data_IF_950011973486
#
_entry.id   IF_950011973486
#
_cell.length_a   1.000
_cell.length_b   1.000
_cell.length_c   1.000
_cell.angle_alpha   90.00
_cell.angle_beta   90.00
_cell.angle_gamma   90.00
#
_symmetry.space_group_name_H-M   'P 1'
#
loop_
_entity.id
_entity.type
_entity.pdbx_description
1 polymer ?
#
# COMPACT_ATOMS: atom_id res chain seq x y z
N UNK A 1 -43.55 6.63 -18.59
CA UNK A 1 -42.85 5.83 -17.70
C UNK A 1 -41.72 6.42 -17.18
N UNK A 2 -41.33 6.99 -16.49
CA UNK A 2 -40.11 7.56 -15.79
C UNK A 2 -39.06 6.78 -15.63
N UNK A 3 -38.10 7.02 -16.11
CA UNK A 3 -36.82 5.76 -15.57
C UNK A 3 -36.47 6.20 -14.40
N UNK A 4 -36.58 4.90 -13.50
CA UNK A 4 -36.39 4.67 -12.03
C UNK A 4 -35.06 5.21 -11.74
N UNK A 5 -35.22 6.25 -10.70
CA UNK A 5 -33.85 6.95 -10.45
C UNK A 5 -32.89 5.51 -9.68
N UNK A 6 -31.97 5.23 -9.94
CA UNK A 6 -31.19 4.52 -10.12
C UNK A 6 -29.87 4.94 -8.58
N UNK A 7 -30.80 5.26 -7.39
CA UNK A 7 -30.08 5.51 -6.26
C UNK A 7 -29.38 5.25 -5.92
N UNK A 8 -28.93 4.16 -6.36
CA UNK A 8 -27.84 3.50 -5.27
C UNK A 8 -26.70 3.81 -5.46
N UNK A 9 -25.70 4.59 -4.71
CA UNK A 9 -24.48 4.81 -4.49
C UNK A 9 -23.30 4.11 -5.73
N UNK A 10 -22.77 4.48 -6.35
CA UNK A 10 -22.02 3.72 -7.47
C UNK A 10 -21.13 2.49 -6.80
N UNK A 11 -21.49 1.68 -7.34
CA UNK A 11 -20.61 0.47 -6.46
C UNK A 11 -19.16 0.49 -6.41
N UNK A 12 -18.60 1.68 -7.09
CA UNK A 12 -17.00 1.80 -6.99
C UNK A 12 -16.63 2.71 -5.80
N UNK A 13 -17.88 3.69 -5.17
CA UNK A 13 -17.33 5.01 -5.10
C UNK A 13 -17.50 4.52 -3.00
N UNK A 14 -18.13 3.60 -2.47
CA UNK A 14 -18.58 2.98 -1.29
C UNK A 14 -16.71 2.32 -0.98
N UNK A 15 -16.59 2.70 0.06
CA UNK A 15 -15.31 1.88 0.79
C UNK A 15 -15.13 0.38 1.22
N UNK A 16 -14.96 -0.04 0.63
CA UNK A 16 -14.90 -1.72 1.17
C UNK A 16 -14.95 -1.61 2.96
N UNK A 17 -16.16 -3.33 2.81
CA UNK A 17 -15.56 -3.06 4.16
C UNK A 17 -14.58 -4.00 4.74
N UNK A 18 -13.99 -3.48 5.90
CA UNK A 18 -13.07 -3.93 6.39
C UNK A 18 -11.53 -2.95 5.85
N UNK A 19 -11.49 -2.41 4.85
CA UNK A 19 -10.33 -1.95 4.11
C UNK A 19 -9.69 -0.95 5.38
N UNK A 20 -10.23 -0.05 5.98
CA UNK A 20 -9.82 0.82 6.98
C UNK A 20 -9.31 -0.39 7.93
N UNK A 21 -10.07 -1.65 8.89
CA UNK A 21 -9.02 -2.16 9.50
C UNK A 21 -8.19 -3.26 9.19
N UNK A 22 -8.15 -3.29 7.77
CA UNK A 22 -6.87 -4.26 7.37
C UNK A 22 -5.60 -2.92 7.15
N UNK A 23 -6.01 -1.72 7.05
CA UNK A 23 -5.13 -1.13 6.70
C UNK A 23 -4.48 0.02 8.30
N UNK A 24 -4.91 0.05 9.36
CA UNK A 24 -4.53 -0.04 11.10
C UNK A 24 -4.51 -1.13 11.25
N UNK A 25 -4.54 -2.32 10.91
CA UNK A 25 -4.12 -3.80 11.53
C UNK A 25 -2.33 -3.93 10.55
N UNK A 26 -2.35 -3.73 9.93
CA UNK A 26 -1.17 -3.54 8.95
C UNK A 26 -0.16 -2.47 9.55
N UNK A 27 -0.80 -1.29 9.93
CA UNK A 27 0.39 0.04 10.40
C UNK A 27 0.71 -0.71 11.72
N UNK A 28 -0.19 -1.74 12.29
CA UNK A 28 0.50 -1.99 13.96
C UNK A 28 1.15 -3.30 13.51
N UNK A 29 1.18 -4.15 12.78
CA UNK A 29 2.00 -5.10 12.39
C UNK A 29 3.12 -4.41 11.83
N UNK A 30 3.32 -3.52 10.89
CA UNK A 30 4.46 -3.09 11.00
C UNK A 30 5.39 -2.14 12.01
N UNK A 31 4.59 -1.59 13.07
CA UNK A 31 4.98 -0.61 14.02
C UNK A 31 5.61 -1.84 14.99
N UNK A 32 4.87 -3.05 15.41
CA UNK A 32 5.31 -3.99 16.61
C UNK A 32 6.59 -5.14 15.70
N UNK A 33 6.11 -5.88 14.59
CA UNK A 33 6.64 -6.93 14.20
C UNK A 33 8.24 -6.18 13.81
N UNK A 34 7.93 -5.03 12.85
CA UNK A 34 9.23 -4.23 11.90
C UNK A 34 10.15 -3.56 12.50
N UNK A 35 9.73 -2.92 13.60
CA UNK A 35 10.08 -1.95 14.20
C UNK A 35 10.07 -2.23 16.08
N UNK A 36 9.33 -2.05 16.75
CA UNK A 36 9.44 -2.59 17.79
C UNK A 36 10.40 -3.89 18.24
N UNK A 37 10.12 -4.91 17.65
CA UNK A 37 10.42 -6.69 18.22
C UNK A 37 12.20 -6.12 18.06
N UNK A 38 12.36 -5.85 16.38
CA UNK A 38 13.76 -5.54 16.18
C UNK A 38 14.60 -5.04 16.98
N UNK A 39 14.15 -3.60 17.50
CA UNK A 39 14.75 -2.38 18.12
C UNK A 39 15.05 -3.16 19.95
N UNK A 40 13.47 -4.16 20.46
CA UNK A 40 13.38 -4.77 22.14
C UNK A 40 14.46 -5.46 21.98
N UNK A 41 14.86 -6.73 21.33
CA UNK A 41 15.47 -7.53 21.33
C UNK A 41 16.88 -7.55 22.44
N UNK A 42 17.12 -5.91 22.24
CA UNK A 42 18.46 -5.65 23.18
C UNK A 42 17.85 -4.71 24.38
N UNK A 43 16.75 -4.43 24.76
CA UNK A 43 16.54 -3.76 25.87
C UNK A 43 15.13 -4.22 27.01
N UNK A 44 14.36 -5.31 26.31
CA UNK A 44 13.03 -5.60 26.32
C UNK A 44 13.45 -7.34 27.31
N UNK A 45 12.88 -7.62 28.40
CA UNK A 45 12.80 -8.86 28.79
C UNK A 45 12.32 -9.43 28.20
N UNK A 46 12.75 -11.20 27.76
CA UNK A 46 11.88 -12.26 26.83
C UNK A 46 10.58 -12.23 27.22
N UNK A 47 10.01 -12.14 28.27
CA UNK A 47 8.67 -12.17 28.62
C UNK A 47 7.64 -11.18 27.94
N UNK A 48 8.26 -9.76 28.02
CA UNK A 48 7.91 -8.61 27.09
C UNK A 48 7.90 -8.34 25.90
N UNK A 49 9.26 -9.54 25.05
CA UNK A 49 8.71 -9.79 24.24
C UNK A 49 8.22 -10.96 23.43
N UNK A 50 7.79 -12.05 24.18
CA UNK A 50 6.69 -13.41 23.78
C UNK A 50 5.41 -12.21 23.73
N UNK A 51 5.12 -10.83 24.77
CA UNK A 51 4.19 -10.59 24.68
C UNK A 51 3.80 -9.59 23.38
N UNK A 52 4.70 -8.92 22.56
CA UNK A 52 4.88 -8.53 21.69
C UNK A 52 4.71 -9.30 20.35
N UNK A 53 5.30 -10.16 20.34
CA UNK A 53 5.59 -11.22 19.23
C UNK A 53 3.70 -11.63 19.29
N UNK A 54 3.44 -11.93 20.29
CA UNK A 54 1.74 -12.19 20.46
C UNK A 54 0.85 -11.45 19.92
N UNK A 55 0.93 -9.66 20.67
CA UNK A 55 0.50 -8.78 19.76
C UNK A 55 0.31 -8.43 18.02
N UNK A 56 1.79 -8.74 17.86
CA UNK A 56 2.35 -8.58 16.36
C UNK A 56 1.69 -9.75 15.50
N UNK A 57 1.59 -10.87 15.85
CA UNK A 57 1.05 -11.86 15.12
C UNK A 57 -0.12 -11.60 15.29
N UNK A 58 -1.11 -11.45 16.17
CA UNK A 58 -2.42 -10.92 15.83
C UNK A 58 -2.84 -9.52 15.05
N UNK A 59 -2.29 -8.61 15.16
CA UNK A 59 -2.32 -7.80 13.77
C UNK A 59 -2.21 -8.17 12.63
N UNK A 60 -1.13 -9.13 12.74
CA UNK A 60 -0.80 -9.09 11.08
C UNK A 60 -1.35 -10.65 10.71
N UNK A 61 -2.53 -11.30 11.45
CA UNK A 61 -3.20 -12.00 11.36
C UNK A 61 -4.52 -11.74 10.63
N UNK A 62 -5.00 -10.17 11.69
CA UNK A 62 -6.02 -9.64 11.41
C UNK A 62 -6.22 -8.37 9.83
N UNK A 63 -4.87 -8.06 9.54
CA UNK A 63 -4.78 -7.56 8.66
C UNK A 63 -4.87 -8.34 7.30
N UNK A 64 -4.22 -9.79 7.12
CA UNK A 64 -4.69 -10.31 6.02
C UNK A 64 -6.11 -11.25 5.70
N UNK A 65 -6.78 -11.28 6.79
CA UNK A 65 -8.11 -11.46 6.99
C UNK A 65 -8.94 -10.56 6.49
N UNK A 66 -8.68 -9.12 7.40
CA UNK A 66 -9.82 -8.10 6.99
C UNK A 66 -9.26 -7.55 4.97
N UNK A 67 -8.08 -7.56 4.89
CA UNK A 67 -7.37 -7.71 3.69
C UNK A 67 -7.87 -8.35 2.54
N UNK A 68 -8.00 -9.85 3.22
CA UNK A 68 -8.74 -10.75 1.97
C UNK A 68 -10.08 -10.54 1.74
N UNK A 69 -11.06 -10.30 2.72
CA UNK A 69 -12.11 -9.64 2.63
C UNK A 69 -12.40 -8.41 1.87
N UNK A 70 -11.71 -7.37 1.97
CA UNK A 70 -11.79 -6.53 1.49
C UNK A 70 -11.18 -6.56 -0.60
N UNK A 71 -10.28 -7.57 -0.72
CA UNK A 71 -9.76 -7.90 -1.89
C UNK A 71 -10.81 -8.34 -2.32
N UNK A 72 -11.54 -9.42 -2.05
CA UNK A 72 -12.94 -9.76 -2.49
C UNK A 72 -13.82 -8.82 -2.72
N UNK A 73 -14.28 -7.79 -2.32
CA UNK A 73 -15.46 -7.14 -2.18
C UNK A 73 -14.68 -5.99 -3.71
N UNK A 74 -13.41 -5.71 -3.54
CA UNK A 74 -12.65 -5.04 -4.90
C UNK A 74 -12.68 -5.87 -6.00
N UNK A 75 -12.37 -7.36 -6.37
CA UNK A 75 -12.36 -7.52 -7.43
C UNK A 75 -13.97 -8.08 -7.80
N UNK A 76 -14.69 -8.44 -6.82
CA UNK A 76 -15.72 -8.67 -7.30
C UNK A 76 -16.76 -7.99 -8.32
N UNK A 77 -16.87 -6.35 -7.35
CA UNK A 77 -17.04 -5.35 -7.98
C UNK A 77 -16.57 -4.67 -9.54
N UNK A 78 -14.71 -4.96 -9.55
CA UNK A 78 -14.14 -4.63 -10.87
C UNK A 78 -14.51 -5.47 -12.11
N UNK A 79 -14.62 -7.12 -11.53
CA UNK A 79 -14.78 -8.07 -12.85
C UNK A 79 -16.25 -8.01 -12.40
N UNK A 80 -17.64 -7.36 -12.36
CA UNK A 80 -19.08 -7.01 -12.25
C UNK A 80 -18.68 -6.31 -13.48
N UNK A 81 -20.26 -6.52 -14.51
CA UNK A 81 -20.52 -5.51 -15.46
C UNK A 81 -20.96 -4.11 -14.92
N UNK A 82 -21.06 -3.76 -14.04
CA UNK A 82 -21.26 -1.90 -13.40
C UNK A 82 -19.96 -1.68 -13.31
N UNK A 83 -18.78 -2.00 -13.36
CA UNK A 83 -17.81 -1.84 -13.62
C UNK A 83 -17.15 -0.88 -14.65
N UNK A 84 -18.25 -1.23 -16.16
CA UNK A 84 -18.22 -0.33 -17.57
C UNK A 84 -16.70 -0.75 -18.22
N UNK A 85 -15.68 -2.06 -17.45
CA UNK A 85 -14.17 -2.24 -18.26
C UNK A 85 -15.22 -3.48 -19.19
N UNK A 86 -14.26 -3.62 -20.19
CA UNK A 86 -14.09 -4.71 -21.36
C UNK A 86 -14.32 -5.83 -20.51
N UNK A 87 -14.51 -6.96 -21.09
CA UNK A 87 -14.71 -7.85 -20.90
C UNK A 87 -13.52 -8.89 -20.57
N UNK A 88 -12.63 -8.73 -21.21
CA UNK A 88 -10.69 -9.13 -21.24
C UNK A 88 -10.34 -8.79 -20.07
N UNK A 89 -10.45 -7.17 -19.77
CA UNK A 89 -9.41 -6.59 -18.03
C UNK A 89 -10.67 -6.92 -17.14
N UNK A 90 -11.83 -7.36 -17.22
CA UNK A 90 -12.77 -7.87 -16.17
C UNK A 90 -12.28 -9.26 -15.76
N UNK A 91 -12.24 -10.52 -16.45
CA UNK A 91 -11.60 -11.90 -16.54
C UNK A 91 -10.22 -11.50 -16.52
N UNK A 92 -9.15 -11.31 -16.93
CA UNK A 92 -7.84 -10.82 -16.03
C UNK A 92 -7.99 -10.85 -14.64
N UNK A 93 -8.77 -9.73 -14.35
CA UNK A 93 -8.94 -9.54 -13.00
C UNK A 93 -9.74 -10.69 -11.90
N UNK A 94 -10.69 -10.94 -12.76
CA UNK A 94 -11.28 -12.35 -11.99
C UNK A 94 -9.83 -13.41 -11.79
N UNK A 95 -9.40 -13.87 -12.86
CA UNK A 95 -8.68 -15.09 -13.49
C UNK A 95 -7.21 -14.67 -12.14
N UNK A 96 -6.47 -13.61 -12.11
CA UNK A 96 -4.98 -13.48 -11.64
C UNK A 96 -5.65 -13.47 -10.15
N UNK A 97 -6.74 -12.39 -9.98
CA UNK A 97 -7.37 -12.41 -8.42
C UNK A 97 -8.06 -13.53 -7.69
N UNK A 98 -8.77 -14.27 -8.37
CA UNK A 98 -9.38 -15.29 -7.50
C UNK A 98 -8.07 -16.07 -7.45
N UNK A 99 -7.08 -16.79 -8.39
CA UNK A 99 -6.36 -17.49 -7.73
C UNK A 99 -5.05 -16.90 -6.65
N UNK A 100 -4.83 -15.75 -6.78
CA UNK A 100 -4.39 -14.90 -5.92
C UNK A 100 -4.27 -15.10 -4.39
N UNK A 101 -5.55 -15.06 -4.05
CA UNK A 101 -6.31 -15.01 -2.57
C UNK A 101 -6.06 -16.35 -2.12
N UNK A 102 -6.36 -17.07 -2.78
CA UNK A 102 -6.08 -19.08 -1.75
C UNK A 102 -4.96 -19.20 -1.50
N UNK A 103 -3.77 -18.85 -2.76
CA UNK A 103 -2.62 -18.90 -2.39
C UNK A 103 -1.88 -18.11 -1.19
N UNK A 104 -1.99 -16.65 -1.40
CA UNK A 104 -2.15 -15.68 -0.14
C UNK A 104 -2.36 -16.30 1.15
N UNK A 105 -4.03 -16.87 1.17
CA UNK A 105 -4.37 -17.47 2.32
C UNK A 105 -3.34 -18.76 3.01
N UNK A 106 -3.12 -19.53 2.24
CA UNK A 106 -2.32 -20.70 2.34
C UNK A 106 -1.00 -20.20 3.06
N UNK A 107 -0.22 -19.04 1.87
CA UNK A 107 1.40 -18.97 2.95
C UNK A 107 1.02 -18.03 4.23
N UNK A 108 0.17 -17.61 3.94
CA UNK A 108 0.03 -17.02 5.66
C UNK A 108 -0.36 -17.71 6.46
N UNK A 109 -1.01 -18.29 6.71
CA UNK A 109 -1.61 -19.52 8.01
C UNK A 109 -0.91 -20.88 7.69
N UNK A 110 -0.33 -21.50 6.66
CA UNK A 110 0.61 -22.49 7.06
C UNK A 110 2.09 -22.39 7.37
N UNK A 111 2.99 -23.28 8.39
CA UNK A 111 3.92 -23.29 8.62
C UNK A 111 5.06 -22.29 7.97
N UNK A 112 5.73 -21.84 8.10
CA UNK A 112 7.09 -21.56 6.89
C UNK A 112 7.87 -22.76 6.22
N UNK A 113 8.32 -23.89 7.41
CA UNK A 113 8.21 -25.39 6.64
C UNK A 113 7.50 -25.92 5.21
N UNK A 114 6.40 -25.05 5.38
CA UNK A 114 5.86 -25.24 4.11
C UNK A 114 5.39 -24.54 2.86
N UNK A 115 6.36 -23.55 2.86
CA UNK A 115 6.75 -21.98 2.30
C UNK A 115 8.22 -22.02 1.34
N UNK A 116 8.23 -22.58 0.43
CA UNK A 116 9.59 -23.10 -0.64
C UNK A 116 9.88 -21.49 -1.37
N UNK A 117 10.78 -21.10 -1.37
CA UNK A 117 11.33 -19.53 -1.97
C UNK A 117 10.58 -19.57 -2.85
N UNK A 118 10.50 -20.49 -4.16
CA UNK A 118 9.60 -20.64 -5.37
C UNK A 118 8.21 -19.93 -5.32
N UNK A 119 7.54 -20.84 -4.67
CA UNK A 119 6.14 -20.64 -4.18
C UNK A 119 6.12 -18.82 -3.86
N UNK A 120 7.13 -18.21 -2.70
CA UNK A 120 7.26 -16.96 -2.73
C UNK A 120 7.31 -16.11 -4.22
N UNK A 121 7.90 -16.33 -4.96
CA UNK A 121 8.81 -15.89 -5.99
C UNK A 121 6.77 -15.73 -7.40
N UNK A 122 6.42 -16.91 -7.36
CA UNK A 122 5.27 -17.25 -7.98
C UNK A 122 4.04 -16.41 -7.30
N UNK A 123 3.88 -15.82 -6.28
CA UNK A 123 3.25 -15.14 -5.36
C UNK A 123 3.03 -13.97 -5.79
N UNK A 124 4.36 -13.46 -5.64
CA UNK A 124 5.05 -12.24 -6.12
C UNK A 124 4.50 -12.07 -7.50
N UNK A 125 4.93 -12.75 -8.26
CA UNK A 125 4.12 -12.57 -9.55
C UNK A 125 3.02 -12.31 -9.83
N UNK A 126 2.15 -13.49 -9.27
CA UNK A 126 0.55 -13.53 -9.19
C UNK A 126 0.27 -11.84 -8.77
N UNK A 127 0.63 -11.20 -7.64
CA UNK A 127 0.28 -10.00 -6.79
C UNK A 127 0.21 -9.04 -7.97
N UNK A 128 1.92 -9.31 -8.77
CA UNK A 128 2.52 -7.70 -9.45
C UNK A 128 1.52 -7.71 -11.04
N UNK A 129 1.36 -8.98 -11.04
CA UNK A 129 0.45 -8.70 -11.92
C UNK A 129 -0.85 -9.04 -11.96
N UNK A 130 -1.73 -8.64 -10.68
CA UNK A 130 -2.77 -8.50 -10.46
C UNK A 130 -3.21 -6.80 -10.60
N UNK A 131 -1.62 -6.45 -9.39
CA UNK A 131 -1.82 -4.64 -9.36
C UNK A 131 -1.49 -4.30 -10.73
N UNK A 132 -0.97 -4.73 -11.68
CA UNK A 132 -0.96 -4.27 -13.17
C UNK A 132 -2.43 -3.92 -13.66
N UNK A 133 -3.08 -5.11 -13.71
CA UNK A 133 -4.21 -5.18 -13.99
C UNK A 133 -5.06 -4.24 -12.95
N UNK A 134 -5.52 -3.85 -12.48
CA UNK A 134 -5.70 -2.91 -11.38
C UNK A 134 -5.88 -1.77 -12.31
N UNK A 135 -4.36 -1.45 -11.47
CA UNK A 135 -3.84 0.08 -12.39
C UNK A 135 -4.74 0.14 -13.87
N UNK A 136 -4.65 -0.57 -14.85
CA UNK A 136 -4.52 -0.65 -16.26
C UNK A 136 -6.24 -0.01 -15.90
N UNK A 137 -7.13 -0.85 -15.48
CA UNK A 137 -8.38 -0.45 -14.98
C UNK A 137 -8.95 1.01 -14.39
N UNK A 138 -8.02 1.04 -13.69
CA UNK A 138 -8.16 2.41 -12.87
C UNK A 138 -8.19 3.45 -13.97
N UNK A 139 -6.48 3.54 -14.88
CA UNK A 139 -6.15 4.59 -15.85
C UNK A 139 -7.23 4.34 -17.40
N UNK A 140 -7.76 3.28 -17.64
CA UNK A 140 -8.87 2.99 -18.58
C UNK A 140 -9.95 4.23 -18.15
N UNK A 141 -10.29 4.36 -17.08
CA UNK A 141 -11.05 5.93 -16.45
C UNK A 141 -10.11 7.01 -16.79
N UNK A 142 -10.67 7.97 -17.45
CA UNK A 142 -9.99 9.44 -17.55
C UNK A 142 -10.47 10.04 -16.12
N UNK A 143 -9.30 9.86 -15.36
CA UNK A 143 -9.89 10.62 -13.74
C UNK A 143 -8.78 12.02 -13.33
N UNK A 144 -8.99 12.10 -12.05
CA UNK A 144 -8.06 13.58 -11.99
C UNK A 144 -6.93 12.75 -12.05
N UNK A 145 -5.92 14.42 -12.22
CA UNK A 145 -4.56 13.97 -12.74
C UNK A 145 -3.81 13.59 -11.23
N UNK A 146 -3.58 14.23 -10.34
CA UNK A 146 -3.15 13.69 -9.30
C UNK A 146 -3.67 11.73 -8.99
N UNK A 147 -5.20 11.46 -8.99
CA UNK A 147 -5.34 9.90 -9.31
C UNK A 147 -4.36 8.89 -10.45
N UNK A 148 -4.44 9.46 -11.29
CA UNK A 148 -3.64 9.18 -12.99
C UNK A 148 -1.87 9.13 -12.14
N UNK A 149 -1.66 9.89 -11.82
CA UNK A 149 -0.13 10.05 -10.89
C UNK A 149 -0.04 9.03 -10.47
N UNK A 150 -0.79 9.06 -9.68
CA UNK A 150 -0.74 8.17 -8.18
C UNK A 150 -0.74 6.53 -9.02
N UNK A 151 -1.83 6.58 -9.93
CA UNK A 151 -1.92 5.16 -10.80
C UNK A 151 -0.52 4.62 -11.63
N UNK A 152 0.09 5.60 -11.87
CA UNK A 152 1.28 5.78 -12.88
C UNK A 152 2.50 5.46 -11.77
N UNK A 153 2.38 6.01 -10.60
CA UNK A 153 3.90 5.68 -9.72
C UNK A 153 4.02 4.69 -9.05
N UNK A 154 2.43 4.42 -8.78
CA UNK A 154 1.90 3.38 -8.49
C UNK A 154 2.73 1.88 -9.27
N UNK A 155 2.46 2.06 -10.40
CA UNK A 155 2.73 1.23 -11.75
C UNK A 155 4.31 1.11 -11.60
N UNK A 156 4.95 1.94 -11.65
CA UNK A 156 6.29 2.43 -11.75
C UNK A 156 7.06 1.39 -10.85
N UNK A 157 6.37 2.07 -9.39
CA UNK A 157 6.76 1.37 -7.72
C UNK A 157 7.08 -0.12 -8.31
N UNK A 158 5.78 -0.78 -8.64
CA UNK A 158 5.52 -2.08 -8.57
C UNK A 158 6.38 -2.82 -9.73
N UNK A 159 6.47 -2.20 -10.82
CA UNK A 159 6.97 -2.85 -11.85
C UNK A 159 9.00 -2.99 -12.00
N UNK A 160 9.14 -1.84 -11.09
CA UNK A 160 10.41 -1.44 -10.72
C UNK A 160 11.05 -2.76 -9.83
N UNK A 161 10.14 -2.59 -8.60
CA UNK A 161 10.27 -3.51 -7.23
C UNK A 161 10.78 -5.07 -8.44
N UNK A 162 9.90 -5.62 -8.96
CA UNK A 162 9.90 -6.59 -9.35
C UNK A 162 11.33 -6.63 -10.37
N UNK A 163 11.36 -5.92 -11.00
CA UNK A 163 12.49 -5.73 -12.05
C UNK A 163 13.87 -6.14 -11.34
N UNK A 164 13.82 -5.20 -10.32
CA UNK A 164 15.27 -5.38 -9.39
C UNK A 164 15.26 -6.52 -8.57
N UNK A 165 13.94 -7.42 -8.26
CA UNK A 165 14.48 -8.64 -7.46
C UNK A 165 14.50 -9.60 -8.80
N UNK A 166 14.12 -9.79 -9.53
CA UNK A 166 14.29 -11.09 -11.28
C UNK A 166 16.18 -10.78 -11.40
N UNK A 167 16.53 -8.87 -11.79
CA UNK A 167 17.51 -8.80 -11.95
C UNK A 167 18.64 -9.28 -10.86
N UNK A 168 18.09 -9.15 -9.65
CA UNK A 168 19.17 -9.59 -8.85
C UNK A 168 19.38 -10.63 -8.38
N UNK A 169 18.39 -11.91 -8.71
CA UNK A 169 18.39 -13.20 -8.30
C UNK A 169 19.01 -13.85 -9.82
N UNK A 170 18.27 -13.43 -10.85
CA UNK A 170 18.76 -13.71 -11.99
C UNK A 170 20.36 -13.86 -12.57
N UNK A 171 20.87 -12.71 -12.60
CA UNK A 171 21.77 -11.63 -12.45
C UNK A 171 23.38 -12.26 -11.44
N UNK A 172 22.74 -12.34 -10.23
CA UNK A 172 23.54 -13.51 -9.36
C UNK A 172 23.61 -14.79 -9.64
N UNK A 173 22.52 -15.57 -10.22
CA UNK A 173 23.40 -16.85 -10.90
C UNK A 173 24.08 -16.47 -12.12
N UNK A 174 23.91 -15.57 -12.81
CA UNK A 174 24.47 -16.11 -14.28
C UNK A 174 25.68 -15.10 -14.19
N UNK A 175 26.13 -14.80 -12.93
CA UNK A 175 27.62 -14.41 -12.64
C UNK A 175 27.51 -13.17 -13.56
N UNK A 176 26.36 -12.26 -14.24
CA UNK A 176 25.96 -11.17 -14.60
C UNK A 176 26.73 -10.09 -14.59
N UNK A 177 28.12 -9.42 -14.89
CA UNK A 177 28.61 -8.18 -13.75
C UNK A 177 28.42 -7.08 -13.49
N UNK A 178 27.11 -7.03 -14.75
CA UNK A 178 25.75 -5.50 -14.36
C UNK A 178 24.89 -5.58 -13.32
N UNK A 179 24.80 -6.95 -13.14
CA UNK A 179 23.44 -7.07 -11.91
C UNK A 179 23.01 -5.84 -10.81
N UNK A 180 24.26 -5.69 -10.19
CA UNK A 180 24.21 -5.01 -9.19
C UNK A 180 23.84 -3.50 -9.45
N UNK A 181 24.52 -2.96 -10.76
CA UNK A 181 24.04 -1.75 -11.47
C UNK A 181 22.48 -1.81 -11.40
N UNK A 182 22.18 -2.75 -12.74
CA UNK A 182 20.85 -2.36 -12.81
C UNK A 182 19.84 -2.68 -11.97
N UNK A 183 19.90 -3.67 -10.88
CA UNK A 183 19.01 -4.35 -10.24
C UNK A 183 19.30 -2.93 -8.82
N UNK A 184 19.88 -1.87 -8.62
CA UNK A 184 20.04 -0.91 -8.11
C UNK A 184 19.22 0.46 -9.20
N UNK A 185 19.31 0.18 -10.38
CA UNK A 185 18.88 1.74 -10.80
C UNK A 185 17.05 1.57 -10.68
N UNK A 186 16.88 -0.16 -10.80
CA UNK A 186 15.69 -0.55 -10.92
C UNK A 186 14.76 -0.32 -9.49
N UNK A 187 15.60 -0.30 -8.35
CA UNK A 187 15.04 -0.36 -7.46
C UNK A 187 15.28 1.33 -7.01
N UNK A 188 15.83 1.71 -7.33
CA UNK A 188 15.99 3.65 -6.63
C UNK A 188 14.61 4.06 -7.68
N UNK A 189 14.17 4.17 -8.93
CA UNK A 189 13.55 4.21 -9.64
C UNK A 189 12.26 4.11 -9.24
N UNK A 190 12.01 2.58 -8.61
CA UNK A 190 10.95 2.32 -8.07
C UNK A 190 10.33 3.02 -6.45
N UNK A 191 11.34 3.09 -5.79
CA UNK A 191 11.49 4.14 -4.48
C UNK A 191 10.98 5.38 -4.39
N UNK A 192 11.55 5.78 -5.62
CA UNK A 192 11.21 7.27 -5.84
C UNK A 192 10.22 7.36 -6.46
N UNK A 193 9.37 6.86 -7.31
CA UNK A 193 7.63 6.89 -7.52
C UNK A 193 7.32 6.15 -6.52
N UNK A 194 7.81 5.06 -5.59
CA UNK A 194 6.71 4.94 -4.32
C UNK A 194 6.57 5.90 -3.30
N UNK A 195 7.98 7.04 -3.13
CA UNK A 195 7.67 7.98 -1.93
C UNK A 195 7.12 9.24 -2.52
N UNK A 196 6.78 9.12 -4.29
CA UNK A 196 5.90 10.49 -4.73
C UNK A 196 4.44 9.68 -4.78
N UNK A 197 4.06 8.49 -4.51
CA UNK A 197 2.91 8.35 -4.49
C UNK A 197 1.81 9.22 -3.38
N UNK A 198 2.38 9.14 -2.33
CA UNK A 198 1.90 10.34 -0.98
C UNK A 198 1.96 11.84 -1.82
N UNK A 199 2.23 12.10 -2.68
CA UNK A 199 2.43 13.43 -3.14
C UNK A 199 1.19 13.53 -4.02
N UNK A 200 1.27 12.62 -4.97
CA UNK A 200 -0.09 12.45 -5.89
C UNK A 200 -1.42 12.75 -5.34
N UNK A 201 -1.19 11.63 -4.36
CA UNK A 201 -2.62 11.28 -3.57
C UNK A 201 -3.00 12.62 -3.11
N UNK A 202 -2.19 13.41 -1.95
CA UNK A 202 -2.28 14.93 -1.73
C UNK A 202 -2.61 15.88 -2.56
N UNK A 203 -2.14 15.75 -3.86
CA UNK A 203 -3.02 16.50 -4.99
C UNK A 203 -4.12 15.78 -5.15
N UNK A 204 -4.44 15.00 -4.97
CA UNK A 204 -6.08 14.40 -6.02
C UNK A 204 -7.29 14.92 -4.50
N UNK A 205 -6.58 15.19 -3.59
CA UNK A 205 -7.80 15.05 -2.54
C UNK A 205 -8.41 16.90 -2.35
N UNK A 206 -7.56 17.82 -2.96
CA UNK A 206 -7.86 18.59 -3.05
C UNK A 206 -9.34 19.01 -1.73
N UNK A 207 -8.49 19.38 -0.94
CA UNK A 207 -9.03 20.03 0.37
C UNK A 207 -9.66 21.45 0.60
N UNK A 208 -11.52 21.03 0.56
CA UNK A 208 -12.00 22.21 0.29
C UNK A 208 -11.69 23.37 1.55
N UNK A 209 -10.77 24.24 1.22
CA UNK A 209 -10.19 24.99 2.65
C UNK A 209 -11.60 26.02 3.34
N UNK A 210 -12.77 26.58 2.26
CA UNK A 210 -13.91 27.04 3.07
C UNK A 210 -15.07 26.39 3.50
N UNK A 211 -14.64 25.42 4.31
CA UNK A 211 -15.21 24.48 5.04
C UNK A 211 -14.98 23.92 6.50
N UNK A 212 -15.82 24.26 7.65
CA UNK A 212 -15.22 23.79 9.10
C UNK A 212 -14.59 22.24 8.96
N UNK A 213 -15.16 21.51 8.15
CA UNK A 213 -14.39 20.30 7.93
C UNK A 213 -13.09 20.40 6.99
N UNK A 214 -13.05 21.35 6.22
CA UNK A 214 -11.97 21.14 5.53
C UNK A 214 -10.76 21.75 6.57
N UNK A 215 -11.45 23.07 7.13
CA UNK A 215 -10.45 23.35 8.37
C UNK A 215 -10.17 22.65 9.48
N UNK A 216 -10.93 21.55 9.62
CA UNK A 216 -10.64 20.17 10.36
C UNK A 216 -9.19 19.30 9.89
N UNK A 217 -9.82 19.00 8.83
CA UNK A 217 -8.79 18.07 7.85
C UNK A 217 -8.03 18.45 7.69
N UNK A 218 -7.51 19.90 7.44
CA UNK A 218 -6.68 20.72 7.57
C UNK A 218 -5.46 20.39 8.86
N UNK A 219 -6.43 21.13 9.74
CA UNK A 219 -5.81 21.02 11.38
C UNK A 219 -5.04 19.79 11.59
N UNK A 220 -6.19 18.45 11.59
CA UNK A 220 -5.31 17.69 11.80
C UNK A 220 -4.17 16.92 10.64
N UNK A 221 -4.56 17.15 9.80
CA UNK A 221 -3.38 17.05 8.77
C UNK A 221 -1.85 17.62 9.11
N UNK A 222 -1.76 18.79 9.42
CA UNK A 222 -0.84 19.37 9.84
C UNK A 222 -0.12 19.02 11.11
N UNK A 223 -0.82 18.63 12.35
CA UNK A 223 -0.90 17.72 13.38
C UNK A 223 0.27 16.24 12.87
N UNK A 224 -0.70 15.86 12.22
CA UNK A 224 0.04 14.21 11.69
C UNK A 224 1.18 14.76 11.07
N UNK A 225 1.59 15.57 10.12
CA UNK A 225 2.51 15.53 9.48
C UNK A 225 3.84 15.90 10.46
N UNK A 226 3.37 17.40 11.31
CA UNK A 226 4.52 17.41 12.59
C UNK A 226 4.63 16.37 13.31
N UNK A 227 3.58 15.34 13.41
CA UNK A 227 3.97 14.38 14.30
C UNK A 227 4.91 13.16 14.00
N UNK A 228 4.70 13.23 12.62
CA UNK A 228 6.07 12.08 12.18
C UNK A 228 7.13 12.46 11.97
N UNK A 229 7.45 13.97 11.93
CA UNK A 229 8.22 14.74 11.50
C UNK A 229 8.97 14.98 12.78
N UNK A 230 8.34 14.73 14.30
CA UNK A 230 8.80 15.23 15.73
C UNK A 230 9.05 13.32 15.92
N UNK A 231 8.47 12.86 15.58
CA UNK A 231 8.54 11.39 15.39
C UNK A 231 9.66 10.82 15.12
N UNK A 232 10.17 11.02 13.25
CA UNK A 232 11.33 10.60 13.16
C UNK A 232 12.63 11.80 13.69
N UNK A 233 12.53 12.25 14.05
CA UNK A 233 13.56 12.97 14.78
C UNK A 233 13.57 12.69 16.39
N UNK A 234 12.81 12.47 16.99
CA UNK A 234 12.97 11.67 17.79
C UNK A 234 14.09 10.19 18.17
N UNK A 235 13.41 9.45 17.12
CA UNK A 235 13.74 8.42 16.59
C UNK A 235 15.15 8.43 16.38
N UNK A 236 15.62 9.36 15.28
CA UNK A 236 16.87 9.54 15.64
C UNK A 236 18.03 9.83 16.46
N UNK A 237 17.44 10.50 17.45
CA UNK A 237 18.25 10.91 18.82
C UNK A 237 17.87 9.41 19.49
N UNK A 238 17.33 8.51 19.70
CA UNK A 238 17.08 7.37 20.34
C UNK A 238 18.13 6.25 19.78
N UNK A 239 17.82 6.24 18.54
CA UNK A 239 18.45 5.13 17.83
C UNK A 239 19.69 5.55 17.13
N UNK A 240 20.14 6.64 16.88
CA UNK A 240 21.46 7.04 16.61
C UNK A 240 21.61 6.68 14.88
N UNK A 241 22.63 5.49 15.08
CA UNK A 241 23.30 5.34 13.94
C UNK A 241 22.44 4.21 12.62
N UNK A 242 21.25 3.38 14.09
CA UNK A 242 20.64 2.48 13.61
C UNK A 242 19.06 2.39 12.99
N UNK A 243 18.92 4.16 12.93
CA UNK A 243 17.69 4.76 11.60
C UNK A 243 17.66 3.93 10.82
N UNK A 244 18.52 4.06 9.75
CA UNK A 244 18.42 3.63 8.68
C UNK A 244 18.05 1.95 8.37
N UNK A 245 18.41 1.45 9.31
CA UNK A 245 17.96 -0.15 9.88
C UNK A 245 16.87 -0.38 9.76
N UNK A 246 16.18 0.66 10.84
CA UNK A 246 14.78 0.82 11.51
C UNK A 246 13.41 1.33 10.03
N UNK A 247 14.61 2.23 9.15
CA UNK A 247 13.49 2.33 8.34
C UNK A 247 13.11 1.90 7.30
N UNK A 248 14.36 1.03 6.75
CA UNK A 248 14.42 -0.09 5.84
C UNK A 248 14.14 -1.24 6.34
N UNK A 249 13.73 -1.77 7.63
CA UNK A 249 12.97 -2.77 8.22
C UNK A 249 11.39 -2.51 8.29
N UNK A 250 11.02 -1.09 8.43
CA UNK A 250 9.68 -0.83 8.20
C UNK A 250 9.45 -1.21 6.85
N UNK A 251 9.82 -0.16 6.22
CA UNK A 251 9.35 0.72 4.40
C UNK A 251 9.96 -0.49 3.26
N UNK A 252 11.39 -1.08 3.55
CA UNK A 252 12.25 -1.50 3.00
C UNK A 252 12.59 -0.35 1.63
N UNK A 253 12.84 0.50 1.96
CA UNK A 253 13.37 2.25 1.44
C UNK A 253 14.97 1.90 2.05
N UNK A 254 15.73 2.14 0.70
CA UNK A 254 17.14 2.60 0.57
C UNK A 254 17.86 3.73 0.00
N UNK A 255 16.45 4.83 -0.73
CA UNK A 255 17.18 5.39 -1.63
C UNK A 255 17.90 6.51 -0.86
N UNK A 256 17.70 6.87 0.20
CA UNK A 256 18.92 7.82 0.86
C UNK A 256 20.00 7.39 2.07
N UNK A 257 20.97 7.66 1.71
CA UNK A 257 22.31 7.21 2.99
C UNK A 257 21.85 7.32 4.15
N UNK A 258 22.19 6.79 4.65
CA UNK A 258 22.37 6.53 6.62
C UNK A 258 22.36 7.90 7.17
N UNK A 259 23.37 9.55 6.58
CA UNK A 259 23.45 10.13 7.20
C UNK A 259 22.07 11.04 7.02
N UNK A 260 20.88 10.71 5.67
CA UNK A 260 19.69 11.27 5.52
C UNK A 260 18.63 10.49 5.57
N UNK A 261 18.46 9.46 6.15
CA UNK A 261 17.53 8.75 6.63
C UNK A 261 16.25 9.67 7.35
N UNK A 262 16.62 11.06 7.94
CA UNK A 262 15.52 11.75 8.51
C UNK A 262 14.90 12.61 6.90
N UNK A 263 14.82 12.45 6.02
CA UNK A 263 14.32 12.79 4.97
C UNK A 263 13.24 12.17 4.64
N UNK A 264 13.25 10.70 5.15
CA UNK A 264 12.01 10.12 4.52
C UNK A 264 10.91 10.28 5.10
N UNK A 265 10.97 11.22 6.85
CA UNK A 265 9.84 12.08 6.96
C UNK A 265 8.90 12.96 6.39
N UNK A 266 9.52 13.59 4.91
CA UNK A 266 8.80 14.50 4.34
C UNK A 266 7.65 13.56 3.75
N UNK A 267 7.93 12.78 2.73
CA UNK A 267 7.00 12.18 2.17
C UNK A 267 6.04 10.96 2.71
N UNK A 268 6.42 10.71 3.90
CA UNK A 268 5.77 10.34 4.93
C UNK A 268 4.74 10.84 5.23
N UNK A 269 5.16 12.09 5.97
CA UNK A 269 4.81 12.86 6.74
C UNK A 269 3.25 13.79 6.01
N UNK A 270 3.82 13.64 4.72
CA UNK A 270 2.72 14.20 3.60
C UNK A 270 2.02 13.02 3.52
N UNK A 271 2.16 11.60 3.43
CA UNK A 271 1.52 10.52 3.24
C UNK A 271 0.09 10.64 4.45
N UNK A 272 0.90 10.33 5.69
CA UNK A 272 -0.30 10.36 6.67
C UNK A 272 -1.14 11.32 6.68
N UNK A 273 -0.51 12.50 6.69
CA UNK A 273 -1.51 14.17 6.49
C UNK A 273 -2.26 14.10 5.43
N UNK A 274 -2.16 13.76 4.61
CA UNK A 274 -3.00 12.80 3.11
C UNK A 274 -4.09 12.05 3.43
N UNK A 275 -3.66 11.04 4.50
CA UNK A 275 -4.12 9.55 4.73
C UNK A 275 -5.65 10.53 5.86
N UNK A 276 -5.32 11.26 6.18
CA UNK A 276 -6.07 11.81 7.68
C UNK A 276 -7.19 12.70 7.22
N UNK A 277 -6.62 13.60 6.05
CA UNK A 277 -7.68 14.56 5.17
C UNK A 277 -8.48 13.62 4.37
N UNK A 278 -7.94 12.63 4.10
CA UNK A 278 -9.11 11.62 2.86
C UNK A 278 -10.42 10.64 4.14
N UNK A 279 -9.66 10.29 5.46
CA UNK A 279 -10.60 10.01 6.55
C UNK A 279 -11.84 10.70 6.74
N UNK A 280 -11.61 12.31 7.07
CA UNK A 280 -12.00 12.85 7.62
C UNK A 280 -13.09 13.72 6.26
N UNK A 281 -12.81 13.32 5.36
CA UNK A 281 -13.57 13.74 3.51
C UNK A 281 -14.81 13.18 3.97
N UNK A 282 -16.18 14.19 3.34
CA UNK A 282 -17.84 13.18 3.19
C UNK A 282 -17.87 12.72 1.67
N UNK A 283 -16.72 12.85 0.75
CA UNK A 283 -16.73 11.59 -0.06
C UNK A 283 -15.86 10.66 -0.27
N UNK A 284 -16.94 9.96 -0.39
CA UNK A 284 -16.25 8.12 0.05
C UNK A 284 -14.92 7.65 -0.81
N UNK A 285 -14.99 7.66 -2.12
CA UNK A 285 -13.97 8.10 -2.73
C UNK A 285 -12.66 8.72 -2.45
N UNK A 286 -12.90 9.76 -1.72
CA UNK A 286 -11.35 10.50 -1.12
C UNK A 286 -11.44 9.77 0.51
N UNK A 287 -12.35 8.75 0.58
CA UNK A 287 -12.15 8.09 1.73
C UNK A 287 -11.27 6.84 1.52
N UNK A 288 -11.62 6.30 0.35
CA UNK A 288 -10.95 4.82 0.09
C UNK A 288 -9.38 5.25 -0.54
N UNK A 289 -9.43 6.72 -0.97
CA UNK A 289 -7.98 6.70 -1.48
C UNK A 289 -7.05 7.24 -0.09
N UNK A 290 -7.34 7.31 0.98
CA UNK A 290 -6.97 7.65 2.36
C UNK A 290 -6.61 6.05 2.77
N UNK A 291 -7.82 5.13 2.59
CA UNK A 291 -7.46 3.76 2.57
C UNK A 291 -6.24 3.09 2.15
N UNK A 292 -6.19 3.67 0.53
CA UNK A 292 -5.47 3.36 -0.09
C UNK A 292 -3.70 3.48 0.13
N UNK A 293 -3.99 4.64 0.75
CA UNK A 293 -2.83 5.29 1.54
C UNK A 293 -2.08 4.54 2.28
N UNK A 294 -2.92 4.05 3.50
CA UNK A 294 -2.36 3.77 4.68
C UNK A 294 -2.26 2.37 4.43
N UNK A 295 -3.05 1.40 3.44
CA UNK A 295 -1.95 0.21 3.00
C UNK A 295 -1.32 -0.01 2.26
N UNK A 296 -0.56 1.11 1.48
CA UNK A 296 0.44 1.14 0.70
C UNK A 296 1.26 1.35 1.47
N UNK A 297 1.40 2.38 2.86
CA UNK A 297 2.00 2.80 3.52
C UNK A 297 2.79 1.97 4.62
N UNK A 298 1.88 0.77 5.30
CA UNK A 298 1.59 -0.01 5.82
C UNK A 298 2.57 -1.46 5.15
N UNK A 299 2.15 -1.59 3.90
CA UNK A 299 2.92 -2.57 3.39
C UNK A 299 4.44 -2.13 3.09
N UNK A 300 5.01 -0.99 2.78
CA UNK A 300 6.28 -0.46 2.71
C UNK A 300 6.35 -0.94 1.07
N UNK A 301 7.92 -0.24 0.35
CA UNK A 301 8.06 -0.85 -1.09
C UNK A 301 8.73 -2.38 -1.31
N UNK A 302 8.19 -2.58 -2.35
CA UNK A 302 8.91 -3.92 -3.22
C UNK A 302 8.44 -5.00 -2.11
N UNK A 303 6.83 -5.31 -1.04
CA UNK A 303 7.25 -6.03 -0.36
C UNK A 303 7.23 -7.72 -0.52
N UNK A 304 7.95 -8.28 0.41
CA UNK A 304 7.87 -9.96 -0.25
C UNK A 304 7.60 -10.66 0.41
N UNK A 305 6.95 -10.46 1.68
CA UNK A 305 5.63 -11.27 2.41
C UNK A 305 4.53 -11.05 1.93
N UNK A 306 3.79 -12.67 1.87
CA UNK A 306 2.27 -12.79 1.38
C UNK A 306 1.60 -11.67 2.21
N UNK A 307 1.48 -11.32 3.34
CA UNK A 307 0.81 -10.67 4.34
C UNK A 307 0.28 -8.82 3.68
N UNK A 308 1.96 -8.57 3.14
CA UNK A 308 2.10 -6.90 2.95
C UNK A 308 2.01 -7.40 1.34
N UNK A 309 1.97 -8.51 0.33
CA UNK A 309 1.18 -8.73 -0.96
C UNK A 309 -0.12 -7.96 -0.89
N UNK A 310 -0.51 -9.02 -0.44
CA UNK A 310 -2.31 -8.96 -0.35
C UNK A 310 -2.85 -7.03 0.43
N UNK A 311 -1.99 -6.73 1.09
CA UNK A 311 -2.06 -5.55 1.65
C UNK A 311 -1.84 -3.90 0.62
N UNK A 312 -0.62 -4.81 -0.20
CA UNK A 312 -0.80 -3.71 -1.07
C UNK A 312 -0.91 -3.95 -2.06
N UNK A 313 -2.10 -5.54 -2.89
CA UNK A 313 -2.92 -5.52 -3.79
C UNK A 313 -4.45 -4.93 -3.55
N UNK A 314 -4.96 -4.80 -2.00
CA UNK A 314 -6.00 -4.16 -1.73
C UNK A 314 -6.08 -2.69 -1.45
N UNK A 315 -4.63 -1.93 -1.63
CA UNK A 315 -4.18 -0.80 -1.85
C UNK A 315 -4.27 0.07 -3.04
N UNK A 316 -3.83 -1.20 -4.01
CA UNK A 316 -4.08 -0.63 -5.38
C UNK A 316 -5.26 -0.55 -6.45
N UNK A 317 -6.53 -2.00 -5.48
CA UNK A 317 -7.42 -2.41 -5.83
C UNK A 317 -8.47 -0.84 -5.15
N UNK A 318 -7.80 -0.41 -4.61
CA UNK A 318 -8.87 0.59 -3.61
C UNK A 318 -8.52 2.52 -4.62
N UNK A 319 -7.56 2.63 -4.50
CA UNK A 319 -6.96 3.57 -5.56
C UNK A 319 -7.30 3.76 -6.99
N UNK A 320 -7.61 2.28 -7.56
CA UNK A 320 -7.69 1.93 -8.89
C UNK A 320 -9.75 2.29 -8.80
N UNK A 321 -10.18 1.74 -7.85
CA UNK A 321 -11.79 2.26 -7.60
C UNK A 321 -11.94 3.81 -7.40
N UNK A 322 -11.27 4.37 -6.53
CA UNK A 322 -11.36 5.83 -6.48
C UNK A 322 -11.37 6.41 -7.35
N UNK A 323 -10.26 6.38 -8.22
CA UNK A 323 -10.00 6.92 -10.13
C UNK A 323 -11.27 7.18 -10.79
N UNK A 324 -11.42 5.45 -10.45
CA UNK A 324 -13.25 5.32 -11.60
C UNK A 324 -14.06 5.93 -10.95
N UNK A 325 -14.26 5.71 -9.05
CA UNK A 325 -15.69 6.43 -8.97
C UNK A 325 -15.26 8.34 -9.03
N UNK A 326 -14.40 8.94 -9.20
CA UNK A 326 -13.76 10.15 -9.62
C UNK A 326 -13.97 10.53 -10.90
N UNK A 327 -13.63 9.78 -11.77
CA UNK A 327 -13.80 9.25 -13.11
C UNK A 327 -15.53 9.73 -13.38
N UNK A 328 -16.50 9.05 -13.09
CA UNK A 328 -18.06 8.61 -13.18
C UNK A 328 -18.79 9.55 -13.12
N UNK A 329 -18.40 10.38 -12.05
CA UNK A 329 -18.58 11.66 -11.25
C UNK A 329 -18.47 12.97 -12.45
N UNK A 330 -17.66 13.02 -13.05
CA UNK A 330 -17.16 14.14 -14.47
C UNK A 330 -17.72 13.64 -15.73
N UNK A 331 -18.75 12.33 -15.48
CA UNK A 331 -19.55 12.75 -16.89
C UNK A 331 -21.17 12.62 -16.72
#
# INVERSE_FOLDING_TARGET
MAPADDTRAPLMAAVPPLAWMAGLAALADLLINRILIKLGHRVWSNDALFELDRWGSFARNLSVVAALVATGFCLGALSSRRSGLPLSARAGIAAFGWVLVPIVTLMTFLPAAWTSPQLVLVVAGLAHATMLLLILAGLHWKSTPGSVLALVLTLVASLSGVASMIVGMVGGRAFWEHTDRLSNAFRWSGELAYLAIPLAIAFALAIPRGTARGKAALFFSTLTAAGVAVGMAFWHRAVGKELPTVVYAATRLELFPDSYAVLYAVPLGIGWAAMVAAAISRDPARRQMGAALLLLLSAGYAPRTPSALIVTVVGVALLARSAIALAQRRR
#
